data_IF_185783187686
#
_entry.id   IF_185783187686
#
_cell.length_a   1.000
_cell.length_b   1.000
_cell.length_c   1.000
_cell.angle_alpha   90.00
_cell.angle_beta   90.00
_cell.angle_gamma   90.00
#
_symmetry.space_group_name_H-M   'P 1'
#
loop_
_entity.id
_entity.type
_entity.pdbx_description
1 polymer ?
#
# COMPACT_ATOMS: atom_id res chain seq x y z
N UNK A 1 56.23 11.25 -11.46
CA UNK A 1 55.39 11.25 -10.40
C UNK A 1 54.16 10.40 -9.88
N UNK A 2 54.46 8.83 -9.36
CA UNK A 2 53.13 8.45 -9.07
C UNK A 2 52.25 9.42 -8.33
N UNK A 3 51.18 9.51 -8.46
CA UNK A 3 49.90 10.70 -7.61
C UNK A 3 49.88 9.47 -6.39
N UNK A 4 50.97 10.62 -5.18
CA UNK A 4 50.51 9.87 -3.62
C UNK A 4 48.90 10.60 -3.81
N UNK A 5 48.01 9.35 -3.39
CA UNK A 5 46.36 9.49 -2.97
C UNK A 5 46.84 10.18 -1.56
N UNK A 6 46.12 11.53 -1.46
CA UNK A 6 46.48 11.99 0.20
C UNK A 6 45.73 11.13 1.05
N UNK A 7 45.85 11.12 2.28
CA UNK A 7 45.88 10.69 3.53
C UNK A 7 44.47 10.93 3.54
N UNK A 8 44.05 12.00 3.12
CA UNK A 8 42.67 12.49 3.53
C UNK A 8 41.60 11.61 2.42
N UNK A 9 41.71 11.46 1.40
CA UNK A 9 41.09 11.23 0.32
C UNK A 9 41.04 9.32 0.68
N UNK A 10 41.53 8.36 1.15
CA UNK A 10 41.66 7.51 1.86
C UNK A 10 40.83 7.44 2.93
N UNK A 11 40.90 8.30 3.99
CA UNK A 11 39.86 8.62 5.13
C UNK A 11 38.37 8.72 4.18
N UNK A 12 38.04 9.89 3.37
CA UNK A 12 37.17 10.42 3.09
C UNK A 12 36.19 8.29 2.26
N UNK A 13 37.45 7.76 1.57
CA UNK A 13 36.50 6.67 1.06
C UNK A 13 36.39 5.26 1.97
N UNK A 14 36.55 5.56 2.98
CA UNK A 14 36.59 4.70 4.57
C UNK A 14 35.50 4.87 5.02
N UNK A 15 34.68 6.06 4.40
CA UNK A 15 33.15 6.24 4.89
C UNK A 15 32.16 5.04 3.92
N UNK A 16 32.24 5.20 3.17
CA UNK A 16 31.81 4.52 2.13
C UNK A 16 30.40 5.28 1.57
N UNK A 17 30.76 6.50 1.56
CA UNK A 17 29.52 7.58 1.25
C UNK A 17 28.57 7.30 2.19
N UNK A 18 28.77 7.70 3.47
CA UNK A 18 28.11 7.81 4.90
C UNK A 18 28.37 7.41 6.18
N UNK A 19 27.79 8.09 7.18
CA UNK A 19 28.81 7.60 8.75
C UNK A 19 27.49 6.51 9.18
N UNK A 20 28.47 5.38 9.72
CA UNK A 20 28.03 4.59 10.63
C UNK A 20 28.02 4.89 11.57
N UNK A 21 26.82 4.64 11.92
CA UNK A 21 25.91 4.76 13.48
C UNK A 21 25.50 3.85 14.23
N UNK A 22 26.22 3.01 15.26
CA UNK A 22 25.83 2.24 16.21
C UNK A 22 25.68 2.95 17.75
N UNK A 23 24.19 3.11 18.50
CA UNK A 23 24.51 2.95 19.51
C UNK A 23 24.77 2.38 20.61
N UNK A 24 25.09 1.02 20.29
CA UNK A 24 25.40 0.25 21.44
C UNK A 24 27.79 0.10 20.96
N UNK A 25 27.87 0.81 20.12
CA UNK A 25 29.11 1.00 19.99
C UNK A 25 29.93 1.77 21.33
N UNK A 26 31.21 1.73 21.28
CA UNK A 26 32.13 2.23 22.08
C UNK A 26 32.72 3.45 21.84
N UNK A 27 32.42 3.61 20.83
CA UNK A 27 33.31 4.98 19.95
C UNK A 27 32.58 6.36 19.59
N UNK A 28 32.84 7.01 20.04
CA UNK A 28 32.63 8.39 20.42
C UNK A 28 33.69 9.64 20.02
N UNK A 29 33.08 10.85 19.60
CA UNK A 29 33.71 11.81 18.77
C UNK A 29 33.68 11.90 17.36
N UNK A 30 34.45 12.60 16.27
CA UNK A 30 34.56 13.02 15.45
C UNK A 30 35.50 13.03 14.68
N UNK A 31 36.62 12.23 14.92
CA UNK A 31 38.13 12.42 14.81
C UNK A 31 38.23 10.96 14.03
N UNK A 32 38.82 10.88 12.75
CA UNK A 32 39.06 9.88 11.97
C UNK A 32 39.87 8.71 12.81
N UNK A 33 39.75 6.88 12.96
CA UNK A 33 38.12 6.75 11.98
C UNK A 33 37.27 6.44 12.72
N UNK A 34 36.63 7.29 13.69
CA UNK A 34 35.49 7.13 14.03
C UNK A 34 33.85 7.47 13.22
N UNK A 35 32.61 6.83 12.83
CA UNK A 35 31.72 7.06 11.95
C UNK A 35 31.99 5.70 10.55
N UNK A 36 33.41 5.39 10.95
CA UNK A 36 33.53 4.82 9.60
C UNK A 36 32.83 2.87 9.81
N UNK A 37 32.46 2.13 8.86
CA UNK A 37 31.95 0.85 9.09
C UNK A 37 32.86 0.01 10.16
N UNK A 38 34.18 0.19 9.92
CA UNK A 38 34.85 -0.51 11.37
C UNK A 38 34.66 -0.09 12.56
N UNK A 39 34.04 1.37 13.01
CA UNK A 39 34.14 2.05 13.92
C UNK A 39 32.80 2.92 13.94
N UNK A 40 31.79 2.25 14.04
CA UNK A 40 30.65 3.02 13.96
C UNK A 40 30.58 3.78 15.15
N UNK A 41 30.05 5.12 15.07
CA UNK A 41 29.83 6.42 15.98
C UNK A 41 28.77 5.75 16.83
N UNK A 42 28.28 6.19 18.08
CA UNK A 42 27.57 5.84 19.06
C UNK A 42 26.98 6.74 19.53
N UNK A 43 26.51 8.03 18.60
CA UNK A 43 25.48 9.13 18.74
C UNK A 43 25.23 9.93 18.00
N UNK A 44 24.15 10.48 17.63
CA UNK A 44 23.18 11.21 16.19
C UNK A 44 24.67 12.35 16.02
N UNK A 45 24.98 13.38 17.44
CA UNK A 45 25.85 14.36 17.59
C UNK A 45 26.84 14.23 16.92
N UNK A 46 27.89 13.25 17.54
CA UNK A 46 28.95 13.65 16.33
C UNK A 46 29.12 12.97 15.19
N UNK A 47 27.96 12.07 14.99
CA UNK A 47 27.67 11.72 13.31
C UNK A 47 26.76 12.31 12.38
N UNK A 48 26.48 13.55 13.10
CA UNK A 48 25.91 14.93 12.35
C UNK A 48 27.50 15.99 11.88
N UNK A 49 28.15 15.73 12.71
CA UNK A 49 29.02 16.66 12.90
C UNK A 49 30.31 15.83 11.77
N UNK A 50 30.44 14.42 11.70
CA UNK A 50 30.95 13.99 10.94
C UNK A 50 30.69 14.15 9.52
N UNK A 51 29.21 14.15 9.35
CA UNK A 51 28.41 14.20 8.03
C UNK A 51 28.86 15.82 7.15
N UNK A 52 27.89 16.66 7.97
CA UNK A 52 28.24 17.65 7.77
C UNK A 52 29.68 18.18 7.27
N UNK A 53 30.66 17.85 8.35
CA UNK A 53 32.15 18.41 8.01
C UNK A 53 32.86 17.70 6.73
N UNK A 54 32.68 16.39 6.41
CA UNK A 54 32.99 15.79 5.12
C UNK A 54 31.87 15.70 3.64
N UNK A 55 30.63 16.92 4.11
CA UNK A 55 29.65 16.71 3.09
C UNK A 55 29.35 15.32 2.73
N UNK A 56 28.57 14.61 4.12
CA UNK A 56 27.96 13.40 3.68
C UNK A 56 26.61 13.33 4.28
N UNK A 57 25.48 12.71 3.35
CA UNK A 57 24.12 13.10 3.34
C UNK A 57 23.56 11.76 4.04
N UNK A 58 24.15 10.49 4.07
CA UNK A 58 23.59 9.18 4.64
C UNK A 58 24.40 8.66 5.73
N UNK A 59 23.68 7.97 6.84
CA UNK A 59 23.83 7.65 7.86
C UNK A 59 23.60 6.03 7.64
N UNK A 60 24.52 5.47 7.88
CA UNK A 60 24.27 3.57 8.22
C UNK A 60 23.70 2.91 9.14
N UNK A 61 22.82 2.88 9.96
CA UNK A 61 22.27 2.14 11.07
C UNK A 61 22.63 0.98 11.37
N UNK A 62 23.45 1.10 12.43
CA UNK A 62 23.64 -0.52 13.01
C UNK A 62 22.59 -0.84 14.04
N UNK A 63 21.63 -1.87 14.27
CA UNK A 63 21.27 -1.42 15.44
C UNK A 63 19.86 -0.70 15.47
N UNK A 64 19.33 -0.17 16.46
CA UNK A 64 18.38 0.47 16.60
C UNK A 64 18.83 1.84 17.50
N UNK A 65 18.30 3.15 16.62
CA UNK A 65 18.26 4.59 16.77
C UNK A 65 17.08 5.26 17.31
N UNK A 66 16.94 6.08 18.33
CA UNK A 66 15.79 7.00 18.55
C UNK A 66 16.81 8.55 17.67
N UNK A 67 15.79 9.25 16.52
CA UNK A 67 15.97 10.31 16.26
C UNK A 67 15.44 11.56 16.91
N UNK A 68 16.30 12.02 17.85
CA UNK A 68 15.48 12.82 19.16
C UNK A 68 15.20 14.76 18.14
N UNK A 69 14.94 15.81 19.13
CA UNK A 69 15.13 17.14 18.83
C UNK A 69 15.96 17.65 19.01
N UNK A 70 17.40 17.32 19.35
CA UNK A 70 18.48 17.70 19.57
C UNK A 70 19.24 18.40 18.41
N UNK A 71 18.95 17.95 17.39
CA UNK A 71 19.50 17.97 16.01
C UNK A 71 18.65 18.35 15.11
N UNK A 72 19.09 19.23 14.06
CA UNK A 72 18.69 19.02 12.74
C UNK A 72 18.78 17.82 11.85
N UNK A 73 18.21 17.03 11.66
CA UNK A 73 18.17 16.01 10.65
C UNK A 73 18.06 16.12 9.28
N UNK A 74 17.56 17.60 9.43
CA UNK A 74 16.59 17.38 7.40
C UNK A 74 17.06 17.09 5.99
N UNK A 75 16.50 17.04 4.95
CA UNK A 75 17.69 16.16 3.73
C UNK A 75 18.52 14.99 4.33
N UNK A 76 19.15 14.46 5.71
CA UNK A 76 19.44 13.33 5.48
C UNK A 76 18.99 11.82 4.87
N UNK A 77 19.68 11.41 5.21
CA UNK A 77 19.08 9.54 4.37
C UNK A 77 19.60 8.74 5.65
N UNK A 78 18.51 7.51 6.23
CA UNK A 78 18.76 6.94 7.06
C UNK A 78 18.46 5.35 6.17
N UNK A 79 19.80 4.57 6.34
CA UNK A 79 19.85 2.91 5.90
C UNK A 79 19.95 2.40 6.83
N UNK A 80 18.96 1.39 7.20
CA UNK A 80 19.16 0.15 8.43
C UNK A 80 20.24 -0.82 7.63
N UNK A 81 19.99 -2.15 8.57
CA UNK A 81 20.48 -2.86 7.99
C UNK A 81 19.75 -4.05 7.21
N UNK A 82 18.61 -4.22 7.83
CA UNK A 82 17.49 -4.74 7.21
C UNK A 82 16.02 -4.62 8.38
N UNK A 83 15.26 -4.56 7.39
CA UNK A 83 13.72 -4.58 8.19
C UNK A 83 13.79 -5.17 9.59
N UNK A 84 14.60 -6.17 9.80
CA UNK A 84 14.21 -6.88 10.94
C UNK A 84 15.58 -6.60 12.06
N UNK A 85 16.54 -6.04 11.89
CA UNK A 85 17.36 -5.86 12.12
C UNK A 85 17.77 -4.03 12.98
N UNK A 86 17.39 -3.61 12.14
CA UNK A 86 17.46 -1.94 12.53
C UNK A 86 15.98 -1.11 12.47
N UNK A 87 15.71 -0.61 13.68
CA UNK A 87 14.52 0.07 14.32
C UNK A 87 14.38 1.51 14.07
N UNK A 88 14.13 2.21 13.20
CA UNK A 88 14.34 3.52 13.58
C UNK A 88 12.94 4.11 14.03
N UNK A 89 13.19 4.96 15.00
CA UNK A 89 12.11 5.96 16.13
C UNK A 89 12.75 7.29 15.84
N UNK A 90 11.47 7.78 15.30
CA UNK A 90 11.63 9.30 15.48
C UNK A 90 10.55 10.30 16.02
N UNK A 91 11.20 10.90 17.33
CA UNK A 91 10.70 11.38 18.14
C UNK A 91 9.58 12.69 17.99
N UNK A 92 8.72 13.02 18.18
CA UNK A 92 7.40 13.96 17.66
C UNK A 92 7.87 15.49 17.56
N UNK A 93 9.15 16.00 18.05
CA UNK A 93 9.69 16.61 17.88
C UNK A 93 11.15 16.96 16.90
N UNK A 94 11.29 16.01 16.71
CA UNK A 94 12.42 15.83 15.55
C UNK A 94 12.22 16.51 14.60
N UNK A 95 13.31 16.83 13.64
CA UNK A 95 13.20 17.68 12.89
C UNK A 95 13.63 16.59 11.54
N UNK A 96 12.85 15.61 10.65
CA UNK A 96 13.49 14.83 10.09
C UNK A 96 12.49 15.37 8.52
N UNK A 97 12.65 16.94 8.48
CA UNK A 97 11.88 17.31 6.83
C UNK A 97 12.38 17.22 5.94
N UNK A 98 12.34 16.56 5.20
CA UNK A 98 13.11 15.96 3.41
C UNK A 98 13.83 14.96 3.63
N UNK A 99 13.53 13.91 4.75
CA UNK A 99 14.70 12.73 5.04
C UNK A 99 14.17 11.96 4.65
N UNK A 100 14.81 10.68 3.82
CA UNK A 100 14.91 9.23 3.24
C UNK A 100 15.45 8.17 3.93
N UNK A 101 14.15 7.06 4.06
CA UNK A 101 14.42 6.08 4.94
C UNK A 101 14.10 5.14 4.43
N UNK A 102 15.54 4.18 4.20
CA UNK A 102 15.60 2.79 3.90
C UNK A 102 15.92 1.58 4.48
N UNK A 103 15.23 0.62 4.11
CA UNK A 103 15.53 -0.89 4.53
C UNK A 103 16.30 -1.18 6.13
N UNK A 104 14.92 -0.28 7.47
CA UNK A 104 14.49 -0.37 8.37
C UNK A 104 13.00 -1.05 9.02
N UNK A 105 12.99 -0.76 10.03
CA UNK A 105 11.72 -1.12 10.84
C UNK A 105 11.65 0.73 10.96
N UNK A 106 10.60 0.98 10.52
CA UNK A 106 10.46 2.38 10.98
C UNK A 106 8.52 2.83 12.06
N UNK A 107 9.10 3.86 12.44
CA UNK A 107 8.06 4.16 13.86
C UNK A 107 8.02 5.65 14.08
N UNK A 108 7.18 6.35 14.45
CA UNK A 108 7.26 7.92 15.53
C UNK A 108 6.54 9.18 14.33
N UNK A 109 7.50 9.93 14.52
CA UNK A 109 6.19 10.96 13.69
C UNK A 109 7.32 11.34 12.57
N UNK A 110 7.46 11.76 11.28
CA UNK A 110 7.50 11.83 9.94
C UNK A 110 7.07 13.51 9.75
N UNK A 111 7.89 13.81 9.44
CA UNK A 111 7.61 15.76 8.99
C UNK A 111 8.09 16.06 7.68
N UNK A 112 7.67 16.91 6.89
CA UNK A 112 7.76 17.49 5.41
C UNK A 112 8.26 16.55 4.57
N UNK A 113 7.41 15.70 3.40
CA UNK A 113 7.59 15.41 2.21
C UNK A 113 8.85 14.56 2.82
N UNK A 114 8.93 13.38 3.51
CA UNK A 114 9.76 12.34 3.70
C UNK A 114 9.42 11.20 2.94
N UNK A 115 10.43 10.44 2.24
CA UNK A 115 10.33 9.27 1.49
C UNK A 115 10.75 7.92 2.28
N UNK A 116 10.04 7.45 2.13
CA UNK A 116 10.38 5.47 3.06
C UNK A 116 10.22 4.63 1.76
N UNK A 117 10.99 3.41 1.98
CA UNK A 117 11.37 2.32 1.12
C UNK A 117 11.77 1.26 1.54
N UNK A 118 10.96 -0.01 0.66
CA UNK A 118 11.43 -1.48 1.68
C UNK A 118 11.64 -1.35 2.88
N UNK A 119 11.46 -0.47 3.86
CA UNK A 119 10.65 -0.54 4.98
C UNK A 119 9.57 -1.54 5.41
N UNK A 120 9.70 -1.98 6.60
CA UNK A 120 8.57 -2.00 8.00
C UNK A 120 8.38 -1.10 8.55
N UNK A 121 6.72 -0.57 8.37
CA UNK A 121 5.95 0.54 8.89
C UNK A 121 5.39 0.11 9.93
N UNK A 122 5.60 0.68 10.84
CA UNK A 122 4.66 0.46 12.61
C UNK A 122 4.06 1.68 12.66
N UNK A 123 3.67 1.96 13.53
CA UNK A 123 2.77 3.45 14.70
C UNK A 123 3.48 4.53 13.84
N UNK A 124 3.05 5.28 12.97
CA UNK A 124 3.72 6.73 12.00
C UNK A 124 2.70 7.69 12.08
N UNK A 125 3.02 8.80 12.58
CA UNK A 125 2.00 10.12 12.43
C UNK A 125 2.77 10.87 11.29
N UNK A 126 1.66 11.99 10.45
CA UNK A 126 2.41 12.60 9.98
C UNK A 126 3.06 12.62 8.61
N UNK A 127 2.33 11.68 7.96
CA UNK A 127 2.91 11.40 6.59
C UNK A 127 2.56 12.35 5.31
N UNK A 128 3.48 13.07 4.96
CA UNK A 128 3.63 13.81 3.67
C UNK A 128 4.67 13.67 3.06
N UNK A 129 4.33 13.04 1.94
CA UNK A 129 5.17 12.04 0.91
C UNK A 129 4.90 10.80 0.46
N UNK A 130 6.36 10.00 0.29
CA UNK A 130 6.28 8.80 -0.42
C UNK A 130 6.50 7.34 0.59
N UNK A 131 5.53 6.67 0.24
CA UNK A 131 5.84 5.56 1.26
C UNK A 131 6.24 4.61 -0.02
N UNK A 132 6.89 3.76 -0.62
CA UNK A 132 7.30 3.25 -1.45
C UNK A 132 7.74 1.48 -1.31
N UNK A 133 7.09 0.56 -1.71
CA UNK A 133 7.74 -0.95 -1.79
C UNK A 133 7.62 -1.20 -0.23
N UNK A 134 7.12 -1.00 0.73
CA UNK A 134 6.82 -1.20 2.19
C UNK A 134 5.72 -2.14 2.56
N UNK A 135 5.99 -2.91 3.77
CA UNK A 135 5.13 -3.52 4.98
C UNK A 135 4.95 -2.41 5.56
N UNK A 136 3.29 -2.52 5.40
CA UNK A 136 2.52 -1.59 6.76
C UNK A 136 2.07 -2.69 7.61
N UNK A 137 2.51 -2.72 9.01
CA UNK A 137 2.05 -3.55 10.03
C UNK A 137 1.52 -2.74 11.47
N UNK A 138 1.67 -1.54 11.70
CA UNK A 138 0.62 -0.68 12.34
C UNK A 138 -0.21 0.31 11.92
N UNK A 139 -0.45 1.22 12.94
CA UNK A 139 -1.55 2.67 12.01
C UNK A 139 -0.93 3.89 12.04
N UNK A 140 -0.86 4.02 10.66
CA UNK A 140 -0.69 5.43 9.76
C UNK A 140 -1.50 6.03 10.27
N UNK A 141 -1.09 7.68 10.64
CA UNK A 141 -1.69 8.50 10.85
C UNK A 141 -1.21 10.23 10.00
N UNK A 142 -2.41 9.73 8.36
CA UNK A 142 -2.12 10.92 8.13
C UNK A 142 -2.30 11.94 8.80
N UNK A 143 -2.02 13.75 8.37
CA UNK A 143 -2.05 15.32 8.91
C UNK A 143 -0.57 15.86 8.03
N UNK A 144 -1.48 17.09 8.12
CA UNK A 144 -0.23 18.21 7.98
C UNK A 144 -0.74 18.93 6.34
N UNK A 145 -1.99 18.76 6.25
CA UNK A 145 -2.51 19.58 4.83
C UNK A 145 -1.97 18.85 3.42
N UNK A 146 -1.30 17.91 3.15
CA UNK A 146 -0.53 17.64 1.81
C UNK A 146 -1.27 16.38 0.97
N UNK A 147 -0.18 15.75 0.60
CA UNK A 147 -0.92 14.17 0.22
C UNK A 147 0.24 13.05 0.65
N UNK A 148 -0.58 12.08 0.63
CA UNK A 148 0.33 10.57 1.12
C UNK A 148 0.00 9.83 0.20
N UNK A 149 1.28 9.68 -0.67
CA UNK A 149 1.39 8.25 -1.79
C UNK A 149 1.86 7.09 -1.40
N UNK A 150 1.12 6.16 -1.49
CA UNK A 150 1.48 4.68 -0.97
C UNK A 150 1.82 3.91 -2.41
N UNK A 151 2.38 3.32 -2.76
CA UNK A 151 2.84 3.00 -4.14
C UNK A 151 3.88 1.55 -3.72
N UNK A 152 2.87 0.50 -4.07
CA UNK A 152 3.25 -1.17 -4.26
C UNK A 152 4.06 -1.44 -2.67
N UNK A 153 3.28 -1.04 -2.06
CA UNK A 153 2.95 -1.19 -0.78
C UNK A 153 2.07 -2.94 -0.26
N UNK A 154 2.63 -3.57 1.04
CA UNK A 154 1.70 -4.95 1.21
C UNK A 154 1.29 -4.67 2.86
N UNK A 155 -0.24 -5.03 3.46
CA UNK A 155 -0.10 -5.27 4.25
C UNK A 155 0.60 -6.34 5.35
N UNK A 156 1.35 -6.27 6.50
CA UNK A 156 2.11 -7.03 7.21
C UNK A 156 0.68 -7.08 8.02
N UNK A 157 -0.37 -7.98 7.94
CA UNK A 157 -0.91 -8.44 8.81
C UNK A 157 -0.73 -9.54 9.85
N UNK A 158 -1.23 -8.47 11.32
CA UNK A 158 -0.33 -9.99 12.16
C UNK A 158 -1.53 -10.39 13.15
N UNK A 159 -1.66 -11.58 12.69
CA UNK A 159 -3.09 -12.33 14.23
C UNK A 159 -4.24 -12.11 13.80
N UNK A 160 -4.71 -11.42 12.19
CA UNK A 160 -5.62 -11.74 11.95
C UNK A 160 -6.76 -9.64 12.32
N UNK A 161 -6.11 -8.76 12.84
CA UNK A 161 -6.20 -7.56 12.91
C UNK A 161 -5.29 -6.95 11.54
N UNK A 162 -6.10 -5.84 10.69
CA UNK A 162 -5.45 -5.65 9.69
C UNK A 162 -4.74 -4.16 10.11
N UNK A 163 -3.28 -3.87 9.15
CA UNK A 163 -2.99 -2.25 9.65
C UNK A 163 -4.08 -1.65 9.75
N UNK A 164 -3.61 -0.24 10.25
CA UNK A 164 -4.95 1.06 9.60
C UNK A 164 -4.08 1.83 9.14
N UNK A 165 -4.73 2.49 8.13
CA UNK A 165 -4.70 4.03 8.02
C UNK A 165 -5.85 4.98 8.59
N UNK A 166 -5.31 5.96 9.73
CA UNK A 166 -6.53 6.70 10.53
C UNK A 166 -5.94 8.12 8.98
N UNK A 167 -7.02 8.31 8.59
CA UNK A 167 -7.14 9.80 7.04
C UNK A 167 -7.35 11.10 7.99
N UNK A 168 -7.07 10.95 9.58
CA UNK A 168 -6.70 12.32 10.21
C UNK A 168 -7.57 13.35 10.45
N UNK A 169 -9.02 13.09 10.12
CA UNK A 169 -10.39 13.57 9.79
C UNK A 169 -10.66 14.50 8.02
N UNK A 170 -9.70 15.18 8.26
CA UNK A 170 -9.45 16.33 7.03
C UNK A 170 -8.49 17.11 6.77
N UNK A 171 -8.17 17.33 5.41
CA UNK A 171 -7.12 18.10 5.49
C UNK A 171 -5.93 17.67 4.51
N UNK A 172 -6.01 16.25 4.33
CA UNK A 172 -5.65 15.43 2.88
C UNK A 172 -5.70 14.24 2.27
N UNK A 173 -4.96 14.26 1.19
CA UNK A 173 -5.55 13.28 0.41
C UNK A 173 -4.90 12.27 0.17
N UNK A 174 -5.42 10.83 0.59
CA UNK A 174 -4.83 9.82 0.27
C UNK A 174 -4.48 9.23 -1.34
N UNK A 175 -3.54 8.81 -1.86
CA UNK A 175 -3.21 7.87 -2.75
C UNK A 175 -2.43 6.60 -2.55
N UNK A 176 -3.35 5.41 -2.82
CA UNK A 176 -2.61 3.77 -2.64
C UNK A 176 -2.95 3.00 -3.96
N UNK A 177 -1.32 2.62 -4.69
CA UNK A 177 -1.28 2.48 -5.85
C UNK A 177 -0.70 1.16 -5.77
N UNK A 178 -1.34 0.42 -6.17
CA UNK A 178 -0.53 -1.68 -5.84
C UNK A 178 -1.03 -1.97 -4.88
N UNK A 179 -1.81 -1.81 -4.19
CA UNK A 179 -1.76 -2.55 -2.68
C UNK A 179 -2.19 -3.80 -2.76
N UNK A 180 -1.01 -4.59 -1.89
CA UNK A 180 -1.72 -6.18 -1.86
C UNK A 180 -2.21 -5.71 -0.23
N UNK A 181 -3.01 -6.68 0.08
CA UNK A 181 -3.52 -7.36 1.78
C UNK A 181 -4.17 -7.00 2.34
N UNK A 182 -5.18 -6.87 3.48
CA UNK A 182 -6.45 -6.10 4.26
C UNK A 182 -5.48 -4.70 4.93
N UNK A 183 -6.08 -4.42 4.71
CA UNK A 183 -6.31 -3.07 5.74
C UNK A 183 -7.29 -2.20 5.62
N UNK A 184 -7.23 -1.40 6.79
CA UNK A 184 -8.25 -0.90 7.35
C UNK A 184 -8.32 0.89 7.10
N UNK A 185 -9.45 1.76 6.61
CA UNK A 185 -9.22 3.03 7.04
C UNK A 185 -10.43 3.77 7.50
N UNK A 186 -9.77 4.80 8.33
CA UNK A 186 -10.85 5.15 9.64
C UNK A 186 -10.97 6.93 9.33
N UNK A 187 -11.10 7.45 10.11
CA UNK A 187 -11.51 8.96 10.84
C UNK A 187 -11.33 9.88 9.53
N UNK A 188 -12.74 9.93 8.84
CA UNK A 188 -12.81 10.90 7.51
C UNK A 188 -14.11 11.70 7.57
N UNK A 189 -13.62 13.02 7.32
CA UNK A 189 -14.71 13.78 7.85
C UNK A 189 -14.43 14.74 6.79
N UNK A 190 -13.40 14.90 6.22
CA UNK A 190 -13.02 16.21 4.98
C UNK A 190 -13.27 15.98 4.02
N UNK A 191 -13.45 16.62 3.08
CA UNK A 191 -14.14 16.86 1.62
C UNK A 191 -12.64 16.18 0.60
N UNK A 192 -11.41 16.01 1.04
CA UNK A 192 -10.30 15.14 0.41
C UNK A 192 -10.91 14.23 -0.54
N UNK A 193 -9.86 13.60 -1.16
CA UNK A 193 -9.97 12.47 -1.84
C UNK A 193 -9.37 11.11 -0.87
N UNK A 194 -9.79 10.06 -1.10
CA UNK A 194 -9.00 8.63 -0.75
C UNK A 194 -9.41 7.71 -1.68
N UNK A 195 -8.21 7.47 -2.66
CA UNK A 195 -8.00 6.75 -3.64
C UNK A 195 -6.86 5.39 -3.38
N UNK A 196 -7.66 4.26 -3.98
CA UNK A 196 -7.05 3.38 -4.13
C UNK A 196 -7.04 2.38 -5.14
N UNK A 197 -5.90 1.79 -5.46
CA UNK A 197 -5.65 0.51 -6.73
C UNK A 197 -5.46 -0.34 -6.15
N UNK A 198 -5.93 -1.62 -6.07
CA UNK A 198 -5.89 -3.16 -5.57
C UNK A 198 -5.37 -3.82 -6.45
N UNK A 199 -4.43 -4.58 -5.93
CA UNK A 199 -4.10 -5.43 -6.94
C UNK A 199 -3.78 -6.83 -5.52
N UNK A 200 -5.22 -7.93 -5.57
CA UNK A 200 -5.47 -8.70 -4.75
C UNK A 200 -5.47 -7.66 -2.76
N UNK A 201 -6.30 -6.79 -3.23
CA UNK A 201 -6.12 -6.30 -2.32
C UNK A 201 -8.15 -6.11 -1.15
N UNK A 202 -7.83 -5.93 0.06
CA UNK A 202 -8.85 -5.79 0.77
C UNK A 202 -8.99 -4.41 1.81
N UNK A 203 -9.94 -3.76 1.44
CA UNK A 203 -10.21 -2.29 2.35
C UNK A 203 -11.30 -2.57 2.75
N UNK A 204 -11.33 -2.30 4.12
CA UNK A 204 -12.25 -2.17 5.26
C UNK A 204 -12.50 -0.89 5.39
N UNK A 205 -13.81 -0.01 5.24
CA UNK A 205 -13.88 1.10 5.62
C UNK A 205 -14.82 1.32 6.79
N UNK A 206 -14.04 1.96 8.00
CA UNK A 206 -14.72 2.07 9.21
C UNK A 206 -16.34 3.13 9.16
N UNK A 207 -16.81 3.58 10.27
CA UNK A 207 -17.94 3.63 10.08
C UNK A 207 -17.68 5.48 10.49
N UNK A 208 -16.57 5.92 10.88
CA UNK A 208 -16.46 7.08 11.58
C UNK A 208 -15.43 7.95 9.90
N UNK A 209 -15.78 6.98 9.08
CA UNK A 209 -15.97 7.76 8.02
C UNK A 209 -17.00 8.48 7.21
N UNK A 210 -17.46 9.31 7.08
CA UNK A 210 -18.48 10.23 7.28
C UNK A 210 -18.44 11.38 6.13
N UNK A 211 -17.82 11.57 5.52
CA UNK A 211 -17.24 12.68 3.87
C UNK A 211 -15.82 12.58 3.14
N UNK A 212 -16.31 12.54 2.39
CA UNK A 212 -15.70 12.91 1.18
C UNK A 212 -16.22 12.23 0.04
N UNK A 213 -14.77 11.50 -0.74
CA UNK A 213 -15.00 10.71 -2.23
C UNK A 213 -14.08 9.87 -2.06
N UNK A 214 -14.39 8.91 -1.60
CA UNK A 214 -13.47 7.41 -2.40
C UNK A 214 -13.54 6.55 -3.60
N UNK A 215 -12.34 6.55 -3.87
CA UNK A 215 -12.37 5.87 -5.10
C UNK A 215 -11.70 4.59 -5.30
N UNK A 216 -12.66 3.50 -5.17
CA UNK A 216 -10.99 1.77 -5.09
C UNK A 216 -11.37 1.34 -6.32
N UNK A 217 -10.26 1.21 -7.05
CA UNK A 217 -10.79 0.36 -8.04
C UNK A 217 -9.32 -1.15 -8.40
N UNK A 218 -9.33 -1.62 -8.79
CA UNK A 218 -8.66 -2.98 -9.34
C UNK A 218 -9.09 -3.86 -8.88
N UNK A 219 -8.22 -5.22 -8.62
CA UNK A 219 -8.60 -6.68 -8.25
C UNK A 219 -8.88 -6.36 -6.37
N UNK A 220 -10.07 -6.97 -6.21
CA UNK A 220 -9.94 -7.19 -4.59
C UNK A 220 -11.42 -6.91 -4.01
N UNK A 221 -11.52 -6.57 -2.93
CA UNK A 221 -12.76 -6.41 -1.40
C UNK A 221 -12.75 -5.09 -1.20
N UNK A 222 -13.91 -5.15 -0.90
CA UNK A 222 -14.50 -4.11 0.03
C UNK A 222 -15.75 -4.23 1.14
N UNK A 223 -15.17 -3.92 2.61
CA UNK A 223 -15.93 -3.72 3.30
C UNK A 223 -16.66 -2.58 3.84
N UNK A 224 -17.26 -2.17 3.60
CA UNK A 224 -18.27 -0.49 3.40
C UNK A 224 -18.93 -0.62 4.50
N UNK A 225 -18.60 0.07 5.63
CA UNK A 225 -19.69 0.76 6.45
C UNK A 225 -19.34 1.62 6.65
N UNK A 226 -18.97 2.31 5.66
CA UNK A 226 -19.09 4.33 6.07
C UNK A 226 -20.21 4.74 5.46
N UNK A 227 -20.71 6.32 5.38
CA UNK A 227 -21.48 6.78 4.87
C UNK A 227 -20.73 8.09 3.84
N UNK A 228 -19.58 7.59 3.48
CA UNK A 228 -19.62 8.27 2.51
C UNK A 228 -19.40 8.50 0.99
N UNK A 229 -19.34 9.07 0.33
CA UNK A 229 -19.46 8.81 -1.10
C UNK A 229 -18.47 7.27 -1.40
N UNK A 230 -18.47 5.88 -1.87
CA UNK A 230 -17.68 5.66 -2.48
C UNK A 230 -17.79 4.90 -3.75
N UNK A 231 -17.22 4.99 -4.63
CA UNK A 231 -17.06 4.37 -5.62
C UNK A 231 -16.37 3.17 -6.04
N UNK A 232 -16.62 1.81 -6.03
CA UNK A 232 -15.79 0.62 -6.69
C UNK A 232 -16.41 0.35 -7.88
N UNK A 233 -17.06 0.69 -8.62
CA UNK A 233 -17.99 0.45 -10.03
C UNK A 233 -16.78 0.05 -11.03
N UNK A 234 -15.14 0.70 -10.53
CA UNK A 234 -14.06 -0.26 -11.53
C UNK A 234 -13.64 -1.15 -10.10
N UNK A 235 -13.90 -1.82 -9.84
CA UNK A 235 -13.36 -2.75 -8.71
C UNK A 235 -14.03 -3.90 -9.26
N UNK A 236 -12.78 -5.15 -9.51
CA UNK A 236 -13.40 -6.38 -9.91
C UNK A 236 -13.18 -7.32 -8.78
N UNK A 237 -14.48 -7.95 -8.39
CA UNK A 237 -14.29 -8.25 -6.73
C UNK A 237 -13.98 -10.19 -7.43
N UNK A 238 -13.72 -11.00 -6.80
CA UNK A 238 -14.33 -12.36 -6.82
C UNK A 238 -15.33 -12.80 -6.89
N UNK A 239 -16.46 -12.30 -6.41
CA UNK A 239 -17.50 -12.45 -6.90
C UNK A 239 -18.32 -12.31 -8.15
N UNK A 240 -17.40 -11.63 -9.11
CA UNK A 240 -17.91 -11.05 -10.39
C UNK A 240 -17.71 -12.24 -10.89
N UNK A 241 -16.96 -13.16 -10.72
CA UNK A 241 -16.26 -15.21 -11.49
C UNK A 241 -17.45 -15.52 -11.06
N UNK A 242 -17.94 -15.22 -10.15
CA UNK A 242 -19.34 -16.33 -9.85
C UNK A 242 -20.29 -16.16 -10.46
N UNK A 243 -21.28 -14.94 -11.37
CA UNK A 243 -21.96 -14.92 -12.03
C UNK A 243 -21.36 -15.71 -13.43
N UNK A 244 -19.82 -15.10 -14.08
CA UNK A 244 -19.68 -15.91 -15.20
C UNK A 244 -19.57 -17.35 -14.93
N UNK A 245 -19.06 -18.10 -14.01
CA UNK A 245 -18.59 -19.47 -13.48
C UNK A 245 -20.11 -19.96 -13.71
N UNK A 246 -21.02 -19.20 -13.27
CA UNK A 246 -22.48 -20.25 -13.32
C UNK A 246 -22.86 -19.88 -14.95
N UNK A 247 -23.22 -18.83 -15.17
CA UNK A 247 -23.35 -19.21 -16.79
C UNK A 247 -22.86 -19.97 -17.62
N UNK A 248 -21.52 -20.40 -17.30
CA UNK A 248 -20.82 -21.73 -18.47
C UNK A 248 -21.02 -22.70 -17.39
N UNK A 249 -20.98 -23.33 -16.79
CA UNK A 249 -20.69 -24.47 -15.76
C UNK A 249 -22.52 -24.69 -15.12
N UNK A 250 -23.41 -24.11 -15.07
CA UNK A 250 -24.09 -24.63 -14.25
C UNK A 250 -25.17 -25.12 -15.58
N UNK A 251 -26.51 -25.40 -14.88
CA UNK A 251 -27.58 -26.07 -15.98
C UNK A 251 -28.26 -24.70 -16.48
N UNK A 252 -28.32 -25.47 -18.03
CA UNK A 252 -29.22 -24.04 -19.03
C UNK A 252 -30.20 -25.00 -19.27
N UNK A 253 -31.34 -24.21 -19.65
CA UNK A 253 -32.68 -25.15 -19.78
C UNK A 253 -33.48 -24.39 -20.65
N UNK A 254 -33.78 -24.58 -22.19
CA UNK A 254 -35.03 -24.00 -22.69
C UNK A 254 -36.06 -24.52 -22.45
N UNK A 255 -37.25 -23.57 -21.43
CA UNK A 255 -38.35 -23.42 -20.78
C UNK A 255 -39.51 -22.65 -21.36
N UNK A 256 -40.61 -23.02 -21.44
CA UNK A 256 -41.47 -22.82 -21.75
C UNK A 256 -42.58 -21.67 -20.48
N UNK A 257 -42.52 -20.44 -20.75
CA UNK A 257 -43.12 -19.95 -19.71
C UNK A 257 -44.29 -19.10 -20.17
N UNK A 258 -45.70 -19.25 -19.96
CA UNK A 258 -46.60 -18.81 -20.58
C UNK A 258 -46.75 -19.09 -21.57
N UNK A 259 -46.81 -18.28 -22.72
CA UNK A 259 -46.91 -18.13 -23.88
C UNK A 259 -45.43 -18.32 -25.03
N UNK A 260 -44.32 -17.85 -24.32
CA UNK A 260 -43.23 -17.67 -24.40
C UNK A 260 -41.77 -18.86 -24.18
N UNK A 261 -40.66 -19.19 -25.00
CA UNK A 261 -39.79 -19.70 -24.59
C UNK A 261 -38.98 -18.71 -23.67
N UNK A 262 -38.24 -19.37 -22.94
CA UNK A 262 -37.21 -18.79 -22.16
C UNK A 262 -36.17 -19.22 -21.88
N UNK A 263 -35.12 -18.83 -22.51
CA UNK A 263 -33.37 -19.07 -21.74
C UNK A 263 -33.47 -18.94 -20.13
N UNK A 264 -33.29 -20.03 -19.32
CA UNK A 264 -33.24 -20.17 -18.01
C UNK A 264 -31.55 -20.95 -17.38
N UNK A 265 -30.97 -19.73 -16.85
CA UNK A 265 -29.55 -19.96 -16.33
C UNK A 265 -29.93 -20.29 -14.87
N UNK A 266 -29.38 -21.73 -14.25
CA UNK A 266 -30.06 -21.96 -12.88
C UNK A 266 -28.38 -21.76 -12.18
N UNK A 267 -28.19 -21.39 -10.75
CA UNK A 267 -26.97 -21.51 -9.99
C UNK A 267 -27.37 -22.78 -10.14
N UNK A 268 -25.97 -22.84 -8.61
CA UNK A 268 -25.38 -24.20 -8.40
C UNK A 268 -26.30 -25.36 -7.99
N UNK A 269 -27.35 -25.06 -7.12
CA UNK A 269 -28.30 -25.96 -7.08
C UNK A 269 -28.96 -26.80 -8.27
N UNK A 270 -29.03 -25.86 -9.23
CA UNK A 270 -29.18 -26.32 -10.60
C UNK A 270 -31.11 -26.40 -10.22
N UNK A 271 -31.59 -25.66 -9.62
CA UNK A 271 -33.00 -25.06 -8.92
C UNK A 271 -33.58 -23.59 -9.10
N UNK A 272 -32.63 -22.56 -8.57
CA UNK A 272 -32.97 -21.33 -8.40
C UNK A 272 -32.29 -20.44 -10.00
N UNK A 273 -33.23 -19.56 -10.53
CA UNK A 273 -32.75 -18.91 -11.74
C UNK A 273 -32.11 -17.99 -11.24
N UNK A 274 -31.06 -17.84 -11.94
CA UNK A 274 -30.01 -16.76 -12.06
C UNK A 274 -29.85 -15.45 -13.27
N UNK A 275 -30.62 -16.08 -14.19
CA UNK A 275 -30.63 -15.59 -15.51
C UNK A 275 -32.17 -15.81 -16.39
N UNK A 276 -33.18 -15.22 -16.37
CA UNK A 276 -34.11 -15.74 -17.33
C UNK A 276 -34.44 -14.42 -18.69
N UNK A 277 -34.21 -14.77 -19.72
CA UNK A 277 -34.28 -13.87 -20.76
C UNK A 277 -35.08 -14.57 -21.92
N UNK A 278 -36.43 -14.38 -22.31
CA UNK A 278 -37.18 -14.27 -23.36
C UNK A 278 -36.64 -14.51 -24.81
N UNK A 279 -36.63 -15.76 -25.15
CA UNK A 279 -36.17 -16.00 -26.76
C UNK A 279 -36.99 -15.45 -27.78
N UNK A 280 -36.34 -14.51 -28.54
CA UNK A 280 -36.59 -13.51 -29.81
C UNK A 280 -36.24 -14.39 -31.21
N UNK A 281 -36.86 -13.99 -32.04
CA UNK A 281 -36.37 -14.31 -33.46
C UNK A 281 -35.47 -13.93 -34.12
N UNK A 282 -35.50 -13.85 -35.48
CA UNK A 282 -34.59 -12.86 -35.75
C UNK A 282 -35.07 -11.56 -35.89
N UNK A 283 -36.28 -11.02 -36.12
CA UNK A 283 -37.02 -10.61 -36.24
C UNK A 283 -37.46 -9.13 -34.97
N UNK A 284 -37.03 -10.14 -33.72
CA UNK A 284 -37.46 -9.02 -32.45
C UNK A 284 -38.36 -9.87 -31.96
N UNK A 285 -39.26 -11.02 -32.73
CA UNK A 285 -40.94 -11.09 -31.80
C UNK A 285 -40.52 -12.48 -30.70
N UNK A 286 -41.55 -12.56 -30.18
CA UNK A 286 -41.60 -13.70 -28.99
C UNK A 286 -41.59 -15.48 -29.89
N UNK A 287 -40.83 -15.86 -29.22
CA UNK A 287 -40.87 -17.23 -29.71
C UNK A 287 -41.71 -18.06 -29.10
N UNK A 288 -42.81 -18.01 -29.64
CA UNK A 288 -44.13 -18.85 -28.68
C UNK A 288 -44.40 -20.21 -28.99
N UNK A 289 -43.28 -20.81 -30.29
CA UNK A 289 -43.83 -21.98 -30.62
C UNK A 289 -42.07 -22.43 -30.83
N UNK A 290 -41.90 -23.75 -30.66
CA UNK A 290 -40.66 -24.32 -30.81
C UNK A 290 -41.17 -25.79 -31.93
N UNK A 291 -41.56 -25.60 -33.53
CA UNK A 291 -41.75 -26.58 -34.18
C UNK A 291 -40.74 -27.11 -34.29
N UNK A 292 -41.58 -28.98 -34.31
CA UNK A 292 -40.23 -29.89 -33.40
C UNK A 292 -39.08 -30.25 -34.73
N UNK A 293 -39.38 -29.94 -36.21
CA UNK A 293 -38.59 -29.83 -37.07
C UNK A 293 -37.42 -28.83 -37.20
N UNK A 294 -37.41 -27.60 -36.18
CA UNK A 294 -36.22 -26.70 -36.32
C UNK A 294 -34.80 -27.34 -35.35
N UNK A 295 -35.85 -28.13 -34.05
CA UNK A 295 -34.61 -28.63 -32.94
C UNK A 295 -33.88 -29.62 -33.42
N UNK A 296 -34.53 -30.88 -34.57
CA UNK A 296 -34.22 -31.90 -35.16
C UNK A 296 -33.39 -31.23 -35.93
N UNK A 297 -33.22 -30.30 -36.54
CA UNK A 297 -31.57 -29.97 -37.99
C UNK A 297 -30.56 -28.85 -37.00
N UNK A 298 -30.48 -28.48 -35.92
CA UNK A 298 -29.77 -28.16 -35.15
C UNK A 298 -29.15 -28.66 -34.48
N UNK A 299 -29.36 -30.45 -34.01
CA UNK A 299 -29.05 -30.90 -33.17
C UNK A 299 -28.53 -31.82 -34.26
N UNK A 300 -28.84 -32.09 -35.11
CA UNK A 300 -28.00 -32.81 -35.97
C UNK A 300 -26.57 -32.31 -36.92
N UNK A 301 -26.59 -31.00 -36.95
CA UNK A 301 -25.47 -29.65 -37.31
C UNK A 301 -24.16 -29.55 -36.19
N UNK A 302 -24.74 -30.12 -35.11
CA UNK A 302 -23.89 -29.78 -33.81
C UNK A 302 -23.07 -31.11 -33.14
N UNK A 303 -23.52 -32.10 -33.61
CA UNK A 303 -22.24 -33.17 -33.13
C UNK A 303 -20.92 -33.15 -34.15
#
# INVERSE_FOLDING_TARGET
AAGLITNAQIEFSSFNGGVSVDTSSTHSGTVFPVGTAQRPVNNMSDALMIAQNRGLTTFYIYGDITLDNSLDLSTFNFVGESMNKSEVTVDSNANVTDCEFYECTLKGTLDGDCKVKNCRILDVNYISGYIELCVIAGVITLGGGAQAYFMDCWAGTNSGNPPEIDLGGSGQTLVMQNFNGYIKWKNKTGTEQANASLNAGWIELDSTITDGTINIIGVGHVDDNSSANVDTSRLVKGEDTNLTTSILKNKREIKKIGSVWNLIVYDSNGTTPILQKELKDKDGLDITDLQAGALAQEASSSV
#
